data_IF_623152369827
#
_entry.id   IF_623152369827
#
_cell.length_a   1.000
_cell.length_b   1.000
_cell.length_c   1.000
_cell.angle_alpha   90.00
_cell.angle_beta   90.00
_cell.angle_gamma   90.00
#
_symmetry.space_group_name_H-M   'P 1'
#
loop_
_entity.id
_entity.type
_entity.pdbx_description
1 polymer ?
#
# COMPACT_ATOMS: atom_id res chain seq x y z
N UNK A 1 -5.84 30.12 -7.01
CA UNK A 1 -5.80 29.01 -7.92
C UNK A 1 -4.68 28.47 -7.39
N UNK A 2 -4.83 27.11 -6.55
CA UNK A 2 -3.74 25.98 -6.43
C UNK A 2 -3.37 25.63 -7.73
N UNK A 3 -1.95 25.97 -7.56
CA UNK A 3 -0.96 25.73 -8.83
C UNK A 3 -0.36 23.81 -8.66
N UNK A 4 -1.32 23.03 -8.98
CA UNK A 4 -0.59 21.75 -9.29
C UNK A 4 0.37 21.36 -9.01
N UNK A 5 1.30 21.56 -8.27
CA UNK A 5 2.66 21.06 -8.11
C UNK A 5 3.35 19.25 -8.27
N UNK A 6 2.43 18.60 -8.63
CA UNK A 6 2.51 17.51 -8.48
C UNK A 6 1.35 17.48 -9.77
N UNK A 7 2.45 17.07 -11.36
CA UNK A 7 1.40 16.61 -12.38
C UNK A 7 1.33 14.78 -11.90
N UNK A 8 0.14 14.72 -12.24
CA UNK A 8 -0.83 13.09 -12.46
C UNK A 8 -0.91 12.95 -10.67
N UNK A 9 -0.80 13.55 -9.44
CA UNK A 9 -1.39 13.25 -8.53
C UNK A 9 -2.60 12.81 -8.46
N UNK A 10 -3.64 12.32 -8.90
CA UNK A 10 -5.11 12.08 -8.77
C UNK A 10 -4.05 10.42 -9.68
N UNK A 11 -3.78 10.40 -10.32
CA UNK A 11 -3.15 9.00 -10.78
C UNK A 11 -2.33 8.01 -9.98
N UNK A 12 -1.50 9.20 -8.60
CA UNK A 12 -0.85 8.34 -7.76
C UNK A 12 -1.64 7.82 -6.68
N UNK A 13 -2.91 8.87 -6.21
CA UNK A 13 -3.81 8.40 -5.29
C UNK A 13 -4.59 6.98 -5.35
N UNK A 14 -4.87 6.33 -6.91
CA UNK A 14 -5.87 5.53 -7.26
C UNK A 14 -4.65 4.63 -7.25
N UNK A 15 -3.58 4.94 -7.84
CA UNK A 15 -2.16 3.81 -7.62
C UNK A 15 -1.89 3.19 -6.60
N UNK A 16 -1.71 4.34 -5.51
CA UNK A 16 -1.69 3.81 -4.15
C UNK A 16 -2.38 3.25 -3.94
N UNK A 17 -4.09 3.20 -3.77
CA UNK A 17 -5.19 2.10 -3.22
C UNK A 17 -5.19 1.00 -3.98
N UNK A 18 -5.21 0.96 -5.14
CA UNK A 18 -4.80 0.00 -6.24
C UNK A 18 -3.72 -1.05 -5.54
N UNK A 19 -2.75 -0.33 -5.36
CA UNK A 19 -1.20 -1.14 -4.64
C UNK A 19 -1.79 -2.07 -3.74
N UNK A 20 -2.30 -1.16 -2.36
CA UNK A 20 -2.67 -1.36 -0.95
C UNK A 20 -3.68 -2.48 -1.06
N UNK A 21 -4.46 -2.47 -2.04
CA UNK A 21 -5.81 -3.17 -2.15
C UNK A 21 -5.60 -4.58 -2.34
N UNK A 22 -4.12 -4.68 -3.77
CA UNK A 22 -3.52 -6.00 -3.98
C UNK A 22 -2.98 -6.80 -2.65
N UNK A 23 -2.08 -5.80 -2.44
CA UNK A 23 -1.07 -6.47 -0.85
C UNK A 23 -1.93 -7.05 0.07
N UNK A 24 -2.98 -6.06 0.66
CA UNK A 24 -3.93 -6.82 0.76
C UNK A 24 -5.29 -7.98 1.14
N UNK A 25 -5.24 -7.93 -0.33
CA UNK A 25 -6.09 -8.72 -0.81
C UNK A 25 -4.91 -10.35 -0.87
N UNK A 26 -3.59 -9.89 -1.48
CA UNK A 26 -2.87 -11.29 -1.21
C UNK A 26 -2.97 -12.54 -2.06
N UNK A 27 -2.49 -13.81 -2.40
CA UNK A 27 -2.19 -14.57 -3.04
C UNK A 27 -3.60 -15.39 -2.54
N UNK A 28 -4.34 -15.91 -3.84
CA UNK A 28 -5.30 -16.83 -3.37
C UNK A 28 -5.02 -18.35 -2.82
N UNK A 29 -5.27 -19.52 -2.02
CA UNK A 29 -5.29 -20.62 -2.09
C UNK A 29 -4.69 -21.44 -2.79
N UNK A 30 -5.77 -20.68 -4.23
CA UNK A 30 -5.69 -21.87 -5.64
C UNK A 30 -4.62 -21.42 -6.77
N UNK A 31 -4.06 -20.10 -6.38
CA UNK A 31 -2.89 -19.68 -6.92
C UNK A 31 -2.16 -20.21 -8.14
N UNK A 32 -1.97 -20.15 -9.06
CA UNK A 32 -0.99 -21.10 -10.18
C UNK A 32 0.21 -20.52 -9.59
N UNK A 33 1.23 -21.78 -10.38
CA UNK A 33 2.86 -21.49 -9.98
C UNK A 33 3.45 -20.18 -10.93
N UNK A 34 2.90 -19.56 -11.70
CA UNK A 34 3.03 -18.43 -12.11
C UNK A 34 2.53 -17.12 -11.06
N UNK A 35 0.91 -17.40 -11.00
CA UNK A 35 1.14 -16.42 -9.18
C UNK A 35 1.74 -16.19 -8.36
N UNK A 36 1.97 -17.42 -8.12
CA UNK A 36 3.22 -17.74 -6.94
C UNK A 36 4.37 -17.14 -6.85
N UNK A 37 5.48 -17.04 -8.06
CA UNK A 37 6.43 -16.42 -8.82
C UNK A 37 6.50 -14.93 -9.28
N UNK A 38 5.05 -14.83 -8.99
CA UNK A 38 5.05 -13.07 -9.41
C UNK A 38 4.71 -11.88 -8.06
N UNK A 39 3.73 -12.98 -7.03
CA UNK A 39 3.61 -12.48 -5.96
C UNK A 39 5.04 -12.49 -4.89
N UNK A 40 5.62 -13.07 -5.13
CA UNK A 40 7.01 -13.41 -4.36
C UNK A 40 8.47 -12.33 -4.66
N UNK A 41 7.78 -11.96 -6.21
CA UNK A 41 9.09 -11.58 -7.11
C UNK A 41 8.37 -9.80 -7.05
N UNK A 42 6.61 -9.36 -6.53
CA UNK A 42 6.52 -8.06 -6.40
C UNK A 42 5.66 -8.05 -5.48
N UNK A 43 4.67 -8.83 -4.79
CA UNK A 43 3.84 -8.77 -3.33
C UNK A 43 4.46 -8.71 -1.94
N UNK A 44 5.54 -8.49 -2.19
CA UNK A 44 6.38 -8.11 -0.48
C UNK A 44 6.16 -7.08 0.08
N UNK A 45 6.25 -6.84 1.40
CA UNK A 45 6.33 -5.62 1.97
C UNK A 45 6.99 -4.55 1.70
N UNK A 46 8.32 -4.73 1.61
CA UNK A 46 9.30 -4.15 1.17
C UNK A 46 8.99 -3.40 -0.68
N UNK A 47 8.41 -4.25 -1.13
CA UNK A 47 7.97 -3.27 -2.63
C UNK A 47 7.11 -2.53 -2.86
N UNK A 48 5.82 -2.98 -1.50
CA UNK A 48 4.78 -2.26 -1.46
C UNK A 48 5.13 -1.00 -0.54
N UNK A 49 5.93 -0.80 0.13
CA UNK A 49 6.31 0.36 0.53
C UNK A 49 7.07 1.07 -0.15
N UNK A 50 7.61 0.31 -0.71
CA UNK A 50 8.70 1.60 -2.18
C UNK A 50 7.89 1.84 -2.97
N UNK A 51 6.27 1.31 -3.10
CA UNK A 51 5.32 2.13 -4.25
C UNK A 51 4.60 3.08 -3.80
N UNK A 52 4.50 3.06 -2.53
CA UNK A 52 3.40 3.84 -1.89
C UNK A 52 4.44 5.34 -1.33
N UNK A 53 5.79 5.22 -1.10
CA UNK A 53 6.72 5.73 -0.62
C UNK A 53 6.74 6.79 -2.43
N UNK A 54 7.16 6.03 -3.75
CA UNK A 54 6.65 7.05 -4.61
C UNK A 54 5.54 7.72 -4.81
N UNK A 55 4.60 7.02 -4.68
CA UNK A 55 3.44 7.84 -4.61
C UNK A 55 3.44 9.19 -3.67
N UNK A 56 3.96 9.12 -2.39
CA UNK A 56 3.83 10.11 -1.70
C UNK A 56 5.29 10.92 -2.04
N UNK A 57 5.90 10.71 -2.34
CA UNK A 57 6.78 11.49 -3.35
C UNK A 57 6.41 12.67 -4.96
N UNK A 58 5.27 12.16 -5.21
CA UNK A 58 4.49 12.59 -6.46
C UNK A 58 2.85 12.82 -5.86
N UNK A 59 2.73 13.63 -4.83
CA UNK A 59 2.08 14.49 -4.29
C UNK A 59 0.90 13.41 -3.51
N UNK A 60 0.86 12.15 -2.88
CA UNK A 60 0.01 11.60 -1.84
C UNK A 60 0.47 12.26 -0.95
N UNK A 61 -0.43 12.29 0.36
CA UNK A 61 0.06 12.63 1.65
C UNK A 61 -0.18 11.06 2.44
N UNK A 62 1.00 11.86 3.68
CA UNK A 62 0.92 10.52 4.54
C UNK A 62 -0.56 10.21 4.93
N UNK A 63 -1.29 11.54 5.59
CA UNK A 63 -2.92 11.58 5.83
C UNK A 63 -3.72 10.75 4.67
N UNK A 64 -3.47 10.70 3.27
CA UNK A 64 -3.72 10.07 2.49
C UNK A 64 -3.81 8.41 2.56
N UNK A 65 -2.48 8.12 2.73
CA UNK A 65 -2.30 6.73 3.40
C UNK A 65 -3.58 5.94 4.00
N UNK A 66 -3.05 6.97 5.79
CA UNK A 66 -3.26 6.42 7.02
C UNK A 66 -5.17 6.84 6.55
N UNK A 67 -5.67 7.59 6.13
CA UNK A 67 -7.22 7.82 5.69
C UNK A 67 -7.53 6.26 4.93
N UNK A 68 -6.50 5.68 4.25
CA UNK A 68 -7.03 4.53 3.36
C UNK A 68 -6.91 3.34 3.89
N UNK A 69 -6.03 3.25 4.67
CA UNK A 69 -5.95 2.17 6.25
C UNK A 69 -7.27 1.86 6.71
N UNK A 70 -7.60 3.03 7.22
CA UNK A 70 -9.05 2.93 8.69
C UNK A 70 -9.79 2.92 7.23
N UNK A 71 -10.02 3.39 5.80
CA UNK A 71 -11.19 3.16 4.81
C UNK A 71 -11.13 1.76 4.47
N UNK A 72 -9.93 1.17 4.34
CA UNK A 72 -9.90 -0.47 4.23
C UNK A 72 -11.07 -1.34 5.56
N UNK A 73 -10.59 -0.76 6.63
CA UNK A 73 -10.44 -1.47 8.46
C UNK A 73 -12.12 -1.04 8.46
N UNK A 74 -12.86 0.28 7.71
CA UNK A 74 -14.27 0.42 8.68
C UNK A 74 -14.97 0.41 7.36
N UNK A 75 -15.13 0.62 6.27
CA UNK A 75 -15.92 0.81 4.58
C UNK A 75 -15.91 -0.56 4.22
N UNK A 76 -17.95 -0.46 4.10
CA UNK A 76 -18.12 -1.96 3.76
C UNK A 76 -17.82 -2.26 2.42
N UNK A 77 -17.43 -1.73 1.71
CA UNK A 77 -16.97 -1.53 0.26
C UNK A 77 -15.74 -2.52 0.35
N UNK A 78 -14.97 -2.38 1.21
CA UNK A 78 -14.05 -3.76 1.76
C UNK A 78 -14.00 -4.69 2.22
N UNK A 79 -15.33 -5.08 2.85
CA UNK A 79 -15.51 -6.64 3.07
C UNK A 79 -15.30 -7.42 3.14
N UNK A 80 -15.47 -7.68 1.68
CA UNK A 80 -15.39 -8.75 0.71
C UNK A 80 -13.13 -9.22 0.91
N UNK A 81 -12.75 -8.08 0.76
CA UNK A 81 -11.33 -7.98 0.77
C UNK A 81 -10.50 -8.39 2.69
N UNK A 82 -11.50 -7.92 3.72
CA UNK A 82 -11.49 -8.10 4.68
C UNK A 82 -11.87 -9.70 5.10
N UNK A 83 -12.20 -10.50 4.43
CA UNK A 83 -12.72 -11.67 4.02
C UNK A 83 -11.87 -12.70 4.08
N UNK A 84 -10.92 -12.40 3.17
CA UNK A 84 -9.65 -12.75 3.19
C UNK A 84 -8.39 -13.21 4.08
N UNK A 85 -7.98 -14.61 4.25
CA UNK A 85 -7.46 -15.25 4.96
C UNK A 85 -5.48 -14.25 4.63
N UNK A 86 -5.44 -14.12 5.91
CA UNK A 86 -4.24 -13.42 6.66
C UNK A 86 -4.26 -11.50 5.83
N UNK A 87 -6.11 -11.22 5.55
CA UNK A 87 -5.63 -10.18 4.88
C UNK A 87 -5.55 -8.86 5.68
N UNK A 88 -6.29 -9.41 6.98
CA UNK A 88 -5.79 -8.31 8.68
C UNK A 88 -4.47 -8.25 8.57
N UNK A 89 -3.74 -9.12 9.12
CA UNK A 89 -2.35 -9.02 9.18
C UNK A 89 -1.06 -8.78 8.16
N UNK A 90 -1.45 -8.60 7.00
CA UNK A 90 -1.17 -8.15 6.00
C UNK A 90 -1.35 -6.27 5.42
N UNK A 91 -2.69 -5.98 6.12
CA UNK A 91 -3.14 -4.79 6.50
C UNK A 91 -2.32 -4.03 7.31
N UNK A 92 -2.13 -4.82 8.81
CA UNK A 92 -1.58 -4.46 9.84
C UNK A 92 0.27 -4.24 10.15
N UNK A 93 0.65 -5.02 8.78
CA UNK A 93 2.09 -5.33 8.75
C UNK A 93 2.19 -3.98 7.71
N UNK A 94 1.25 -3.86 6.63
CA UNK A 94 2.25 -2.29 6.17
C UNK A 94 1.96 -0.90 6.51
N UNK A 95 0.41 -0.93 7.64
CA UNK A 95 0.58 0.07 8.41
C UNK A 95 1.39 0.21 9.43
N UNK A 96 2.11 -0.61 9.70
CA UNK A 96 3.14 -0.50 10.86
C UNK A 96 4.23 -0.06 10.28
N UNK A 97 4.57 0.28 9.14
CA UNK A 97 5.81 0.33 8.28
C UNK A 97 5.31 1.74 7.94
N UNK A 98 4.00 2.58 8.35
CA UNK A 98 4.11 4.03 7.57
C UNK A 98 3.59 4.59 9.05
N UNK A 99 3.48 4.41 10.01
CA UNK A 99 3.08 4.51 11.34
C UNK A 99 3.93 4.87 12.21
N UNK A 100 5.53 3.82 11.95
CA UNK A 100 6.65 4.07 12.46
C UNK A 100 7.12 5.58 11.97
N UNK A 101 7.80 6.22 12.94
CA UNK A 101 8.41 7.48 12.35
C UNK A 101 9.85 7.14 12.16
N UNK A 102 10.38 7.07 10.53
CA UNK A 102 11.13 6.54 10.15
C UNK A 102 12.57 7.19 10.92
N UNK A 103 13.31 6.66 11.30
CA UNK A 103 15.10 7.08 12.22
C UNK A 103 15.51 6.95 11.13
N UNK A 104 15.82 8.08 10.54
CA UNK A 104 16.69 8.53 9.80
C UNK A 104 18.34 8.29 10.02
N UNK A 105 18.61 7.57 9.62
CA UNK A 105 20.09 6.87 10.55
C UNK A 105 21.01 7.64 8.81
N UNK A 106 21.82 9.05 9.24
CA UNK A 106 22.69 9.25 8.62
C UNK A 106 23.46 7.93 7.83
N UNK A 107 23.08 7.68 5.77
CA UNK A 107 24.27 6.74 5.70
C UNK A 107 25.47 7.78 5.28
N UNK A 108 26.38 7.51 6.12
CA UNK A 108 27.43 7.89 5.96
C UNK A 108 28.20 6.64 4.72
N UNK A 109 28.62 7.54 4.06
CA UNK A 109 29.31 6.85 3.10
C UNK A 109 31.04 6.94 3.06
#
# INVERSE_FOLDING_TARGET
MVQNSFPMREWHVEHMEKTVVKYVKGLSENASGWEKRNHKKYGSLANISRQIEYDIKHGVTNEEVISLFEKIRNDSSFSTLRKGSGSMERLAEIENQFSKPKIRVPQWR
#
